data_IF_681700472173
#
_entry.id   IF_681700472173
#
_cell.length_a   1.000
_cell.length_b   1.000
_cell.length_c   1.000
_cell.angle_alpha   90.00
_cell.angle_beta   90.00
_cell.angle_gamma   90.00
#
_symmetry.space_group_name_H-M   'P 1'
#
loop_
_entity.id
_entity.type
_entity.pdbx_description
1 polymer ?
#
# COMPACT_ATOMS: atom_id res chain seq x y z
N UNK A 1 -4.61 1.34 -20.58
CA UNK A 1 -4.54 -0.31 -21.09
C UNK A 1 -5.54 -0.95 -20.66
N UNK A 2 -6.54 -1.55 -21.40
CA UNK A 2 -7.52 -2.41 -21.72
C UNK A 2 -7.11 -3.75 -22.44
N UNK A 3 -7.79 -5.11 -21.40
CA UNK A 3 -7.34 -6.62 -21.34
C UNK A 3 -8.19 -6.66 -22.74
N UNK A 4 -7.72 -7.64 -23.50
CA UNK A 4 -8.24 -8.24 -24.57
C UNK A 4 -9.81 -9.16 -24.09
N UNK A 5 -9.76 -9.78 -23.91
CA UNK A 5 -11.11 -9.87 -23.15
C UNK A 5 -12.39 -8.92 -22.98
N UNK A 6 -11.74 -8.03 -22.17
CA UNK A 6 -12.48 -6.45 -21.96
C UNK A 6 -13.02 -5.54 -23.21
N UNK A 7 -12.14 -5.91 -24.47
CA UNK A 7 -12.06 -5.11 -24.96
C UNK A 7 -11.08 -4.53 -26.28
N UNK A 8 -10.10 -4.65 -25.37
CA UNK A 8 -9.15 -4.04 -25.29
C UNK A 8 -7.95 -4.71 -25.91
N UNK A 9 -6.53 -4.03 -26.30
CA UNK A 9 -5.47 -5.21 -26.36
C UNK A 9 -4.49 -4.83 -25.68
N UNK A 10 -5.07 -4.97 -24.35
CA UNK A 10 -3.95 -5.51 -23.33
C UNK A 10 -3.88 -7.15 -22.71
N UNK A 11 -2.33 -7.36 -22.30
CA UNK A 11 -2.87 -9.08 -21.65
C UNK A 11 -3.08 -8.79 -20.59
N UNK A 12 -3.25 -8.20 -19.38
CA UNK A 12 -3.63 -8.28 -18.08
C UNK A 12 -5.22 -7.52 -17.45
N UNK A 13 -6.16 -8.53 -17.16
CA UNK A 13 -6.77 -7.46 -17.05
C UNK A 13 -7.09 -7.22 -15.11
N UNK A 14 -5.33 -7.10 -14.60
CA UNK A 14 -5.59 -6.72 -13.19
C UNK A 14 -5.12 -5.24 -12.97
N UNK A 15 -4.89 -4.55 -14.29
CA UNK A 15 -4.52 -3.05 -14.57
C UNK A 15 -5.39 -2.50 -15.44
N UNK A 16 -6.40 -2.48 -15.67
CA UNK A 16 -7.43 -1.38 -16.61
C UNK A 16 -9.02 -1.56 -15.73
N UNK A 17 -8.85 -1.50 -14.52
CA UNK A 17 -10.01 -1.53 -13.65
C UNK A 17 -9.95 0.66 -13.98
N UNK A 18 -9.18 0.93 -13.16
CA UNK A 18 -9.12 2.47 -13.45
C UNK A 18 -9.44 3.07 -15.19
N UNK A 19 -8.44 2.44 -16.36
CA UNK A 19 -9.27 2.90 -17.62
C UNK A 19 -11.08 2.57 -17.60
N UNK A 20 -11.26 1.65 -17.42
CA UNK A 20 -12.79 0.79 -17.46
C UNK A 20 -13.73 2.34 -16.52
N UNK A 21 -13.10 2.20 -15.60
CA UNK A 21 -14.06 2.91 -14.48
C UNK A 21 -14.20 4.15 -14.75
N UNK A 22 -13.19 4.96 -15.63
CA UNK A 22 -12.66 6.42 -16.32
C UNK A 22 -13.00 6.77 -17.67
N UNK A 23 -14.04 6.35 -18.43
CA UNK A 23 -14.06 5.97 -19.85
C UNK A 23 -13.45 7.70 -20.58
N UNK A 24 -13.16 8.11 -21.88
CA UNK A 24 -12.06 9.11 -22.11
C UNK A 24 -13.43 10.23 -21.45
N UNK A 25 -12.55 11.42 -21.27
CA UNK A 25 -13.44 12.86 -20.65
C UNK A 25 -14.20 12.88 -19.83
N UNK A 26 -14.58 11.58 -18.92
CA UNK A 26 -15.05 11.25 -17.46
C UNK A 26 -14.49 12.24 -16.51
N UNK A 27 -14.97 13.25 -15.96
CA UNK A 27 -14.45 13.95 -14.82
C UNK A 27 -14.27 12.72 -13.80
N UNK A 28 -13.13 12.60 -12.93
CA UNK A 28 -12.72 11.80 -11.73
C UNK A 28 -12.90 12.41 -10.42
N UNK A 29 -12.65 13.44 -10.47
CA UNK A 29 -12.59 14.16 -9.06
C UNK A 29 -13.38 15.71 -9.17
N UNK A 30 -13.74 15.66 -7.77
CA UNK A 30 -13.92 16.94 -7.58
C UNK A 30 -14.39 16.82 -6.01
N UNK A 31 -13.19 17.37 -5.15
CA UNK A 31 -12.66 17.62 -3.89
C UNK A 31 -12.42 18.67 -3.55
N UNK A 32 -12.87 18.74 -1.90
CA UNK A 32 -12.57 19.90 -1.19
C UNK A 32 -11.49 19.07 -0.20
N UNK A 33 -10.50 19.96 0.08
CA UNK A 33 -9.40 19.46 0.91
C UNK A 33 -8.47 20.94 1.42
N UNK A 34 -8.58 20.38 2.89
CA UNK A 34 -7.98 22.20 3.69
C UNK A 34 -6.69 20.88 4.49
N UNK A 35 -6.01 21.75 5.44
CA UNK A 35 -4.66 21.85 5.88
C UNK A 35 -4.89 23.23 7.19
N UNK A 36 -4.29 22.75 8.17
CA UNK A 36 -4.28 23.60 9.57
C UNK A 36 -3.45 23.17 10.37
N UNK A 37 -2.58 24.09 10.94
CA UNK A 37 -1.64 23.76 11.73
C UNK A 37 -1.77 25.10 13.07
N UNK A 38 -1.29 24.50 13.63
CA UNK A 38 -0.73 25.45 15.37
C UNK A 38 0.16 25.45 15.77
N UNK A 39 0.73 26.14 16.40
CA UNK A 39 2.09 26.26 16.84
C UNK A 39 2.01 26.45 18.13
N UNK A 40 2.34 26.07 19.72
CA UNK A 40 2.71 26.96 20.99
C UNK A 40 4.29 27.03 21.00
N UNK A 41 4.39 28.53 21.40
CA UNK A 41 5.83 28.61 21.61
C UNK A 41 6.11 29.03 23.34
N UNK A 42 7.01 28.23 24.07
CA UNK A 42 7.17 28.54 25.38
C UNK A 42 8.18 29.50 25.54
N UNK A 43 8.63 30.70 25.34
CA UNK A 43 9.92 30.99 26.19
C UNK A 43 11.26 30.48 25.00
N UNK A 44 10.71 31.06 23.51
CA UNK A 44 11.85 30.24 22.45
C UNK A 44 12.63 28.64 22.84
N UNK A 45 12.22 28.19 23.67
CA UNK A 45 12.99 27.00 24.34
C UNK A 45 11.95 25.64 23.98
N UNK A 46 10.78 25.75 24.26
CA UNK A 46 10.00 24.69 24.41
C UNK A 46 8.61 24.90 23.32
N UNK A 47 8.30 23.85 22.95
CA UNK A 47 6.86 24.26 22.00
C UNK A 47 6.00 23.00 21.51
N UNK A 48 4.96 22.92 21.34
CA UNK A 48 4.00 22.07 20.71
C UNK A 48 3.86 22.33 19.10
N UNK A 49 4.13 21.71 18.51
CA UNK A 49 2.91 21.91 16.67
C UNK A 49 2.23 20.49 16.51
N UNK A 50 1.05 21.05 15.69
CA UNK A 50 -0.28 20.43 15.43
C UNK A 50 -0.19 20.53 14.22
N UNK A 51 -0.29 19.50 13.30
CA UNK A 51 -0.99 19.74 11.97
C UNK A 51 -1.85 18.53 11.46
N UNK A 52 -3.35 18.93 10.93
CA UNK A 52 -3.88 17.98 10.61
C UNK A 52 -4.44 18.23 9.04
N UNK A 53 -5.21 17.69 8.18
CA UNK A 53 -5.33 17.85 7.33
C UNK A 53 -6.75 16.96 6.63
N UNK A 54 -7.47 17.10 5.97
CA UNK A 54 -8.77 16.53 5.64
C UNK A 54 -9.11 16.46 3.98
N UNK A 55 -9.99 15.50 3.46
CA UNK A 55 -10.52 15.42 1.56
C UNK A 55 -11.41 15.23 2.06
N UNK A 56 -12.38 15.63 1.19
CA UNK A 56 -13.65 14.78 0.82
C UNK A 56 -13.87 15.02 -0.76
N UNK A 57 -13.99 14.25 -1.35
CA UNK A 57 -13.95 13.85 -3.28
C UNK A 57 -15.62 13.71 -3.19
N UNK A 58 -16.22 14.54 -4.03
CA UNK A 58 -17.82 13.98 -4.35
C UNK A 58 -17.77 13.21 -5.01
N UNK A 59 -17.25 13.23 -6.32
CA UNK A 59 -17.25 12.15 -7.36
C UNK A 59 -16.50 10.70 -6.77
N UNK A 60 -15.93 10.56 -6.53
CA UNK A 60 -15.07 9.50 -5.63
C UNK A 60 -16.20 8.84 -4.85
N UNK A 61 -16.96 9.84 -3.82
CA UNK A 61 -18.12 9.27 -2.95
C UNK A 61 -19.56 8.85 -3.06
N UNK A 62 -19.47 9.70 -4.74
CA UNK A 62 -20.68 9.10 -5.30
C UNK A 62 -20.85 7.49 -5.67
N UNK A 63 -19.27 7.52 -6.33
CA UNK A 63 -19.21 6.01 -6.44
C UNK A 63 -19.69 5.65 -7.99
N UNK A 64 -20.02 6.44 -8.73
CA UNK A 64 -20.82 6.11 -9.85
C UNK A 64 -19.69 5.83 -11.34
N UNK A 65 -19.15 4.62 -10.80
CA UNK A 65 -18.05 4.14 -11.66
C UNK A 65 -18.67 3.16 -12.91
N UNK A 66 -17.88 2.92 -14.22
CA UNK A 66 -18.39 2.31 -15.13
C UNK A 66 -18.45 1.03 -15.26
N UNK A 67 -17.37 0.59 -14.24
CA UNK A 67 -16.77 -0.99 -14.43
C UNK A 67 -17.34 -1.56 -12.74
N UNK A 68 -16.28 -1.02 -11.90
CA UNK A 68 -16.27 -1.85 -10.93
C UNK A 68 -16.29 -0.69 -9.96
N UNK A 69 -17.45 -0.88 -8.96
CA UNK A 69 -17.64 -0.02 -7.46
C UNK A 69 -16.16 0.07 -7.04
N UNK A 70 -16.15 1.33 -6.50
CA UNK A 70 -14.72 1.79 -5.32
C UNK A 70 -15.16 1.19 -3.76
N UNK A 71 -14.36 0.52 -3.48
CA UNK A 71 -14.67 -0.41 -2.39
C UNK A 71 -14.48 0.93 -1.12
N UNK A 72 -14.77 0.28 0.07
CA UNK A 72 -14.46 1.32 1.23
C UNK A 72 -13.27 1.56 1.09
N UNK A 73 -11.99 1.09 1.37
CA UNK A 73 -10.75 1.16 1.39
C UNK A 73 -10.63 2.20 0.39
N UNK A 74 -10.74 2.00 -0.61
CA UNK A 74 -10.56 2.89 -1.83
C UNK A 74 -10.93 4.11 -1.63
N UNK A 75 -12.35 4.41 -1.02
CA UNK A 75 -12.77 5.59 -0.94
C UNK A 75 -12.08 6.04 0.42
N UNK A 76 -11.63 5.46 1.63
CA UNK A 76 -10.99 5.86 2.14
C UNK A 76 -9.71 6.55 2.09
N UNK A 77 -8.57 6.55 0.84
CA UNK A 77 -7.69 6.61 0.19
C UNK A 77 -7.90 7.95 -0.10
N UNK A 78 -8.92 7.76 -1.46
CA UNK A 78 -8.67 8.83 -2.72
C UNK A 78 -10.42 9.72 -2.31
N UNK A 79 -11.09 9.60 -1.54
CA UNK A 79 -12.69 10.04 -1.49
C UNK A 79 -12.51 11.02 0.03
N UNK A 80 -12.21 10.11 0.94
CA UNK A 80 -12.85 10.81 2.18
C UNK A 80 -12.06 10.63 3.09
N UNK A 81 -11.05 11.70 3.74
CA UNK A 81 -10.50 11.15 4.69
C UNK A 81 -10.38 12.46 5.76
N UNK A 82 -9.42 11.97 7.25
CA UNK A 82 -8.83 13.05 8.13
C UNK A 82 -7.77 12.49 8.80
N UNK A 83 -6.61 14.00 8.34
CA UNK A 83 -5.27 12.69 8.70
C UNK A 83 -4.85 14.03 9.90
N UNK A 84 -4.09 12.99 10.97
CA UNK A 84 -3.23 13.87 11.63
C UNK A 84 -1.57 13.88 11.30
N UNK A 85 -1.65 15.32 10.27
CA UNK A 85 -0.21 15.20 10.27
C UNK A 85 0.91 15.42 10.95
N UNK A 86 1.48 16.56 11.62
CA UNK A 86 2.42 16.47 12.59
C UNK A 86 1.94 16.70 14.18
N UNK A 87 2.60 16.20 14.89
CA UNK A 87 1.75 16.10 16.34
C UNK A 87 3.19 15.75 16.85
N UNK A 88 4.12 16.52 17.47
CA UNK A 88 5.27 16.49 18.23
C UNK A 88 5.33 17.77 19.17
N UNK A 89 6.26 17.67 20.22
CA UNK A 89 6.84 18.86 21.30
C UNK A 89 8.42 18.32 20.55
N UNK A 90 8.82 19.62 20.64
CA UNK A 90 10.52 20.12 21.12
C UNK A 90 10.78 20.60 22.40
N UNK A 91 12.03 20.80 22.08
CA UNK A 91 13.18 21.54 23.58
C UNK A 91 13.98 21.65 23.03
N UNK A 92 14.88 22.75 23.14
CA UNK A 92 16.28 23.66 22.76
C UNK A 92 16.90 23.85 23.89
N UNK A 93 18.19 23.51 23.66
CA UNK A 93 18.78 23.39 24.94
C UNK A 93 20.14 23.95 24.22
N UNK A 94 21.51 24.49 25.12
CA UNK A 94 22.51 24.41 24.84
C UNK A 94 23.33 23.52 25.14
N UNK A 95 24.33 22.64 24.50
CA UNK A 95 25.11 22.00 24.40
C UNK A 95 26.49 22.07 24.47
N UNK A 96 27.96 22.18 25.25
CA UNK A 96 29.44 22.66 25.35
C UNK A 96 29.17 23.73 24.35
N UNK A 97 28.06 24.97 24.81
CA UNK A 97 27.80 26.47 23.92
C UNK A 97 27.45 26.36 22.48
N UNK A 98 27.15 25.21 22.28
CA UNK A 98 26.36 25.42 20.83
C UNK A 98 24.22 24.95 20.87
N UNK A 99 23.68 25.37 20.02
CA UNK A 99 22.56 25.04 20.27
C UNK A 99 22.11 23.71 19.66
N UNK A 100 21.41 22.71 20.34
CA UNK A 100 21.05 21.52 19.80
C UNK A 100 19.16 21.63 20.27
N UNK A 101 18.54 20.54 19.86
CA UNK A 101 17.02 20.64 19.80
C UNK A 101 16.75 19.59 19.63
N UNK A 102 15.92 18.67 20.82
CA UNK A 102 15.28 17.62 20.07
C UNK A 102 13.44 17.50 20.16
N UNK A 103 13.29 17.00 19.34
CA UNK A 103 11.62 16.89 18.71
C UNK A 103 11.38 15.41 19.05
N UNK A 104 9.81 15.44 19.59
CA UNK A 104 9.54 13.87 20.27
C UNK A 104 7.91 13.73 19.77
N UNK A 105 7.58 12.73 18.97
CA UNK A 105 6.12 12.95 18.51
C UNK A 105 6.57 12.82 17.17
N UNK A 106 4.77 13.09 16.50
CA UNK A 106 4.85 12.84 15.05
C UNK A 106 5.01 13.69 13.81
N UNK A 107 6.07 13.32 13.51
CA UNK A 107 6.73 13.99 12.60
C UNK A 107 7.62 13.82 11.10
N UNK A 108 7.27 15.05 10.56
CA UNK A 108 8.33 14.90 9.17
C UNK A 108 9.94 15.20 9.24
N UNK A 109 10.36 14.41 8.71
CA UNK A 109 12.27 14.94 9.19
C UNK A 109 12.54 14.70 7.24
N UNK A 110 13.05 15.44 7.11
CA UNK A 110 14.04 16.03 6.00
C UNK A 110 15.53 15.02 6.36
N UNK A 111 15.58 13.92 6.26
CA UNK A 111 16.54 13.53 6.43
C UNK A 111 17.84 13.29 5.28
N UNK A 112 17.80 14.01 4.23
CA UNK A 112 18.98 13.79 3.00
C UNK A 112 18.82 15.75 2.24
N UNK A 113 19.60 15.04 0.85
CA UNK A 113 19.59 16.54 0.19
C UNK A 113 18.25 16.88 -0.96
N UNK A 114 16.82 16.40 -0.94
CA UNK A 114 16.46 16.37 -1.57
C UNK A 114 15.02 15.47 -0.68
N UNK A 115 13.89 16.58 -0.06
CA UNK A 115 13.08 16.02 0.21
C UNK A 115 11.62 15.16 -0.83
N UNK A 116 11.74 15.92 -2.02
CA UNK A 116 11.21 15.51 -2.89
C UNK A 116 11.35 14.72 -4.48
N UNK A 117 12.47 13.77 -4.04
CA UNK A 117 12.87 12.86 -4.92
C UNK A 117 12.69 11.53 -4.36
N UNK A 118 11.88 10.20 -4.72
CA UNK A 118 11.69 9.23 -4.10
C UNK A 118 12.85 8.17 -4.13
N UNK A 119 12.95 7.74 -3.02
CA UNK A 119 14.63 7.26 -3.34
C UNK A 119 15.67 7.48 -2.32
N UNK A 120 16.66 6.73 -1.86
CA UNK A 120 18.10 7.09 -1.20
C UNK A 120 17.70 7.57 0.23
N UNK A 121 18.13 8.74 0.97
CA UNK A 121 17.97 8.73 2.29
C UNK A 121 16.68 9.80 2.84
N UNK A 122 15.76 9.97 1.63
CA UNK A 122 14.71 10.16 2.62
C UNK A 122 12.97 9.46 1.93
N UNK A 123 13.84 8.32 2.55
CA UNK A 123 12.73 6.81 2.99
C UNK A 123 12.32 7.10 4.52
N UNK A 124 12.81 7.94 5.27
CA UNK A 124 12.07 7.95 6.75
C UNK A 124 10.72 7.95 6.73
N UNK A 125 10.31 8.61 5.55
CA UNK A 125 8.69 9.13 5.99
C UNK A 125 8.20 8.24 4.70
N UNK A 126 7.05 8.15 4.93
CA UNK A 126 6.23 7.55 4.06
C UNK A 126 5.42 8.27 3.05
N UNK A 127 5.05 7.91 1.76
CA UNK A 127 4.19 9.16 0.94
C UNK A 127 2.65 8.48 0.36
N UNK A 128 1.57 9.21 0.32
CA UNK A 128 0.69 8.65 -0.42
C UNK A 128 0.88 9.90 -1.48
N UNK A 129 0.61 9.23 -2.89
CA UNK A 129 1.00 9.35 -3.95
C UNK A 129 -0.53 9.82 -4.76
N UNK A 130 -1.26 9.61 -3.88
CA UNK A 130 -2.56 10.34 -4.31
C UNK A 130 -3.18 11.09 -3.95
N UNK A 131 -2.21 11.83 -2.63
CA UNK A 131 -2.78 13.22 -2.29
C UNK A 131 -2.26 14.22 -3.54
N UNK A 132 -1.36 13.61 -4.34
CA UNK A 132 -0.68 14.91 -5.07
C UNK A 132 -1.43 14.85 -6.08
N UNK A 133 -2.37 14.22 -6.86
CA UNK A 133 -3.27 14.19 -8.00
C UNK A 133 -4.35 14.84 -7.54
N UNK A 134 -4.96 15.55 -6.42
CA UNK A 134 -5.78 15.88 -5.78
C UNK A 134 -5.94 17.71 -6.11
N UNK A 135 -6.30 18.19 -6.97
CA UNK A 135 -6.49 19.73 -7.48
C UNK A 135 -5.98 20.64 -6.08
N UNK A 136 -5.10 21.10 -5.99
CA UNK A 136 -4.95 22.45 -4.95
C UNK A 136 -4.58 21.73 -3.66
N UNK A 137 -3.74 20.24 -3.71
CA UNK A 137 -3.50 19.62 -2.58
C UNK A 137 -1.91 20.48 -2.14
N UNK A 138 -1.42 20.32 -1.29
CA UNK A 138 -0.29 20.93 -0.99
C UNK A 138 0.57 19.72 -0.74
N UNK A 139 2.17 19.74 -1.17
CA UNK A 139 2.87 18.88 -1.00
C UNK A 139 3.18 18.52 0.43
N UNK A 140 2.62 18.84 1.24
CA UNK A 140 2.72 18.61 2.93
C UNK A 140 1.65 17.65 3.07
N UNK A 141 1.21 17.43 2.43
CA UNK A 141 -0.36 16.58 2.17
C UNK A 141 0.64 15.00 2.21
N UNK A 142 1.29 15.25 0.87
CA UNK A 142 1.71 13.80 0.40
C UNK A 142 2.77 13.19 1.21
N UNK A 143 3.76 14.04 2.11
CA UNK A 143 4.77 13.38 2.95
C UNK A 143 4.63 13.27 4.12
N UNK A 144 3.70 12.20 4.70
CA UNK A 144 3.11 11.57 5.88
C UNK A 144 4.28 11.48 6.81
N UNK A 145 3.79 11.48 8.10
CA UNK A 145 4.96 11.64 9.09
C UNK A 145 4.64 10.57 9.95
N UNK A 146 5.63 10.10 10.54
CA UNK A 146 5.72 9.17 11.46
C UNK A 146 6.26 9.17 12.94
N UNK A 147 5.85 8.73 13.72
CA UNK A 147 6.28 8.41 15.81
C UNK A 147 7.59 8.19 16.07
N UNK A 148 8.64 9.15 16.22
CA UNK A 148 9.82 9.36 16.11
C UNK A 148 10.37 10.47 17.01
N UNK A 149 11.68 10.11 17.48
CA UNK A 149 12.53 10.70 18.45
C UNK A 149 13.26 11.62 17.18
N UNK A 150 13.76 12.72 17.21
CA UNK A 150 14.90 13.53 16.37
C UNK A 150 15.33 14.48 17.60
N UNK A 151 17.06 14.25 17.35
CA UNK A 151 17.77 15.03 18.14
C UNK A 151 18.65 15.83 17.12
N UNK A 152 18.71 16.77 17.23
CA UNK A 152 19.62 17.79 16.07
C UNK A 152 21.35 18.58 17.01
N UNK A 153 22.03 18.36 16.84
CA UNK A 153 23.19 18.32 17.67
C UNK A 153 24.00 19.55 16.71
N UNK A 154 24.23 20.25 17.03
CA UNK A 154 25.33 21.42 16.74
C UNK A 154 26.77 21.03 17.16
N UNK A 155 27.65 20.07 16.91
CA UNK A 155 28.99 20.08 17.12
C UNK A 155 29.88 20.95 17.23
N UNK A 156 30.25 21.45 16.34
CA UNK A 156 31.31 22.82 16.01
C UNK A 156 30.39 23.39 15.79
N UNK A 157 31.52 24.74 15.19
CA UNK A 157 30.23 26.15 13.97
C UNK A 157 30.17 25.21 12.77
N UNK A 158 31.21 24.33 12.76
CA UNK A 158 30.76 24.05 11.28
C UNK A 158 30.45 22.67 10.91
N UNK A 159 30.33 21.60 12.37
CA UNK A 159 29.99 20.17 12.43
C UNK A 159 28.81 20.37 12.83
N UNK A 160 27.56 19.61 12.21
CA UNK A 160 26.41 19.63 12.80
C UNK A 160 25.95 17.53 12.60
N UNK A 161 25.33 16.99 13.72
CA UNK A 161 25.06 15.64 13.79
C UNK A 161 23.26 15.68 13.82
N UNK A 162 22.50 15.22 13.10
CA UNK A 162 21.23 14.36 13.39
C UNK A 162 21.35 13.35 13.70
N UNK A 163 20.57 12.72 14.59
CA UNK A 163 19.77 11.39 15.38
C UNK A 163 18.50 11.26 15.24
N UNK A 164 18.23 10.61 14.73
CA UNK A 164 16.80 9.86 14.41
C UNK A 164 16.53 8.22 15.10
N UNK A 165 14.98 8.12 15.91
CA UNK A 165 14.89 6.72 15.95
C UNK A 165 13.24 6.82 15.69
N UNK A 166 12.72 5.64 15.03
CA UNK A 166 11.46 5.64 14.64
C UNK A 166 10.23 4.66 15.27
N UNK A 167 9.79 4.95 16.20
CA UNK A 167 8.97 4.19 16.50
C UNK A 167 8.02 3.04 16.19
N UNK A 168 7.49 3.83 14.79
CA UNK A 168 6.72 3.21 14.44
C UNK A 168 7.19 2.84 12.91
N UNK A 169 6.25 2.13 12.35
CA UNK A 169 6.39 1.64 10.60
C UNK A 169 5.35 2.09 10.02
N UNK A 170 5.29 2.16 9.02
CA UNK A 170 3.61 2.92 7.96
C UNK A 170 3.94 2.56 6.55
N UNK A 171 3.34 1.85 5.55
CA UNK A 171 3.74 1.79 4.12
C UNK A 171 2.88 2.93 3.42
N UNK A 172 3.83 2.98 2.37
CA UNK A 172 3.36 4.05 1.08
C UNK A 172 2.12 3.94 0.96
N UNK A 173 1.55 4.78 0.47
CA UNK A 173 0.08 4.73 0.09
C UNK A 173 -0.04 4.98 -1.26
N UNK A 174 -0.43 3.81 -2.07
CA UNK A 174 -0.32 3.44 -3.29
C UNK A 174 -1.94 3.81 -3.78
N UNK A 175 -1.88 4.35 -5.34
CA UNK A 175 -3.35 4.39 -6.20
C UNK A 175 -4.36 2.89 -5.13
N UNK A 176 -5.42 3.36 -5.19
CA UNK A 176 -6.39 2.11 -4.75
C UNK A 176 -7.01 1.45 -5.91
N UNK A 177 -7.12 0.27 -5.77
CA UNK A 177 -8.29 -0.37 -6.93
C UNK A 177 -9.28 0.32 -7.56
N UNK A 178 -9.51 -0.10 -9.07
CA UNK A 178 -10.23 1.07 -10.19
C UNK A 178 -10.37 2.87 -9.66
N UNK A 179 -9.10 3.37 -9.11
CA UNK A 179 -9.20 4.63 -9.07
C UNK A 179 -8.17 4.52 -10.44
N UNK A 180 -8.77 6.79 -11.00
CA UNK A 180 -8.30 6.95 -12.32
C UNK A 180 -6.68 6.69 -12.58
N UNK A 181 -5.89 7.03 -11.32
CA UNK A 181 -4.53 6.96 -11.67
C UNK A 181 -4.07 5.76 -11.52
N UNK A 182 -4.51 4.33 -10.81
CA UNK A 182 -4.80 3.21 -10.82
C UNK A 182 -3.84 2.12 -12.00
N UNK A 183 -2.63 1.81 -11.66
CA UNK A 183 -1.89 0.54 -12.36
C UNK A 183 -2.26 -0.19 -12.09
N UNK A 184 -2.73 -0.62 -11.05
CA UNK A 184 -2.69 -2.18 -10.19
C UNK A 184 -4.28 -2.17 -9.44
N UNK A 185 -4.63 -3.33 -9.97
CA UNK A 185 -5.84 -3.42 -9.43
C UNK A 185 -5.76 -5.23 -8.04
N UNK A 186 -4.55 -4.81 -7.87
CA UNK A 186 -4.19 -6.20 -6.91
C UNK A 186 -3.09 -5.78 -5.82
N UNK A 187 -2.46 -4.56 -6.09
CA UNK A 187 -1.74 -4.10 -4.91
C UNK A 187 -1.94 -3.11 -4.30
N UNK A 188 -3.28 -2.44 -4.47
CA UNK A 188 -3.20 -1.00 -4.23
C UNK A 188 -4.54 -1.45 -3.05
N UNK A 189 -5.33 -0.42 -2.01
CA UNK A 189 -6.23 -0.65 -0.82
C UNK A 189 -7.90 -1.10 -2.45
N UNK A 190 -8.13 -1.95 -1.35
CA UNK A 190 -9.25 -2.63 -2.76
C UNK A 190 -9.17 -3.32 -3.28
N UNK A 191 -7.54 -4.06 -3.81
CA UNK A 191 -7.71 -4.59 -4.40
C UNK A 191 -7.71 -6.08 -3.72
N UNK A 192 -7.75 -7.53 -4.11
CA UNK A 192 -8.51 -8.61 -3.40
C UNK A 192 -8.54 -9.73 -4.45
N UNK A 193 -7.57 -9.71 -5.19
CA UNK A 193 -7.80 -10.95 -6.41
C UNK A 193 -6.39 -10.68 -7.63
N UNK A 194 -5.87 -11.64 -8.05
CA UNK A 194 -5.21 -12.01 -9.51
C UNK A 194 -5.85 -13.25 -9.97
N UNK A 195 -6.05 -12.23 -11.07
CA UNK A 195 -6.27 -13.17 -12.25
C UNK A 195 -5.06 -13.64 -13.44
N UNK A 196 -5.27 -14.51 -13.50
CA UNK A 196 -4.47 -15.46 -14.23
C UNK A 196 -4.55 -15.75 -16.03
N UNK A 197 -5.75 -15.81 -16.52
CA UNK A 197 -6.24 -15.35 -17.39
C UNK A 197 -5.23 -14.70 -19.18
N UNK A 198 -4.83 -13.87 -17.83
CA UNK A 198 -3.61 -12.75 -18.88
C UNK A 198 -4.57 -12.16 -20.02
N UNK A 199 -5.58 -11.65 -19.89
CA UNK A 199 -6.51 -11.07 -20.86
C UNK A 199 -7.40 -11.90 -21.42
N UNK A 200 -7.16 -13.66 -21.94
CA UNK A 200 -7.72 -14.26 -22.86
C UNK A 200 -9.13 -14.49 -21.54
N UNK A 201 -9.46 -14.14 -20.51
CA UNK A 201 -10.28 -14.38 -19.78
C UNK A 201 -10.82 -12.92 -18.77
N UNK A 202 -12.02 -12.36 -18.81
CA UNK A 202 -13.01 -11.33 -18.53
C UNK A 202 -12.76 -11.51 -16.59
N UNK A 203 -12.52 -10.74 -16.34
CA UNK A 203 -12.34 -10.35 -14.65
C UNK A 203 -14.02 -10.59 -14.14
N UNK A 204 -14.70 -11.03 -14.62
CA UNK A 204 -16.29 -11.14 -14.70
C UNK A 204 -16.26 -12.72 -14.32
N UNK A 205 -15.30 -13.44 -14.87
CA UNK A 205 -15.04 -14.97 -15.12
C UNK A 205 -15.52 -15.43 -16.48
N UNK A 206 -16.36 -16.79 -16.10
CA UNK A 206 -16.27 -17.41 -17.71
C UNK A 206 -18.06 -17.76 -17.38
N UNK A 207 -18.78 -17.27 -18.68
CA UNK A 207 -20.28 -18.15 -19.21
C UNK A 207 -19.88 -19.14 -19.62
N UNK A 208 -20.13 -20.41 -19.28
CA UNK A 208 -20.39 -21.71 -19.76
C UNK A 208 -22.27 -21.88 -20.22
N UNK A 209 -22.86 -21.02 -19.58
CA UNK A 209 -24.43 -21.25 -20.52
C UNK A 209 -24.67 -21.66 -21.37
N UNK A 210 -23.90 -21.47 -22.82
CA UNK A 210 -23.88 -22.01 -23.96
C UNK A 210 -23.94 -23.74 -24.09
N UNK A 211 -22.99 -23.70 -22.90
CA UNK A 211 -22.99 -25.13 -23.10
C UNK A 211 -23.55 -25.70 -21.78
N UNK A 212 -24.43 -25.27 -21.60
CA UNK A 212 -25.00 -26.24 -20.37
C UNK A 212 -24.83 -25.83 -18.92
N UNK A 213 -23.52 -25.33 -19.02
CA UNK A 213 -23.23 -24.82 -17.50
C UNK A 213 -23.39 -23.14 -16.71
N UNK A 214 -22.88 -23.48 -15.64
CA UNK A 214 -23.20 -22.03 -14.65
C UNK A 214 -21.94 -20.74 -15.19
N UNK A 215 -22.25 -19.95 -14.93
CA UNK A 215 -21.33 -18.81 -15.01
C UNK A 215 -20.50 -19.05 -13.35
N UNK A 216 -18.94 -19.24 -13.78
CA UNK A 216 -17.54 -18.94 -12.66
C UNK A 216 -17.28 -17.82 -12.88
N UNK A 217 -17.48 -16.86 -11.96
CA UNK A 217 -17.24 -15.50 -11.59
C UNK A 217 -15.65 -15.86 -11.08
N UNK A 218 -15.17 -16.65 -10.76
CA UNK A 218 -14.07 -16.31 -10.07
C UNK A 218 -13.01 -16.97 -10.89
N UNK A 219 -13.48 -17.72 -12.23
CA UNK A 219 -12.55 -18.56 -12.85
C UNK A 219 -11.09 -17.74 -13.64
N UNK A 220 -10.52 -18.60 -13.20
CA UNK A 220 -8.87 -18.48 -12.85
C UNK A 220 -8.03 -17.47 -12.04
N UNK A 221 -9.07 -16.96 -11.12
CA UNK A 221 -8.69 -15.92 -9.73
C UNK A 221 -8.33 -16.25 -8.62
N UNK A 222 -7.41 -15.69 -8.28
CA UNK A 222 -6.69 -16.26 -7.18
C UNK A 222 -6.91 -14.89 -5.97
N UNK A 223 -7.26 -15.29 -4.84
CA UNK A 223 -7.79 -14.20 -3.82
C UNK A 223 -6.23 -13.55 -3.27
N UNK A 224 -6.11 -12.53 -2.79
CA UNK A 224 -5.26 -12.13 -2.03
C UNK A 224 -5.14 -12.32 -0.75
N UNK A 225 -4.13 -12.54 -0.05
CA UNK A 225 -4.05 -12.64 1.31
C UNK A 225 -4.33 -11.56 1.73
N UNK A 226 -3.84 -11.73 3.03
CA UNK A 226 -3.07 -10.82 3.93
C UNK A 226 -1.78 -9.74 4.06
N UNK A 227 -1.98 -8.71 4.24
CA UNK A 227 -0.25 -8.30 4.13
C UNK A 227 0.63 -8.56 5.13
N UNK A 228 1.73 -9.38 4.71
CA UNK A 228 2.76 -9.24 5.39
C UNK A 228 3.49 -8.13 6.13
N UNK A 229 3.20 -7.74 7.18
CA UNK A 229 3.85 -6.45 8.22
C UNK A 229 5.36 -6.82 8.51
N UNK A 230 6.60 -5.76 8.73
CA UNK A 230 7.86 -5.91 8.81
C UNK A 230 7.54 -5.58 10.22
N UNK A 231 8.54 -5.58 11.04
CA UNK A 231 8.72 -5.01 12.76
C UNK A 231 8.80 -3.59 12.67
N UNK A 232 7.48 -3.05 13.49
CA UNK A 232 7.30 -1.50 13.52
C UNK A 232 8.70 -0.66 14.48
N UNK A 233 9.34 -1.53 15.53
CA UNK A 233 10.48 -1.15 15.74
C UNK A 233 12.23 -1.14 15.17
N UNK A 234 13.15 -0.51 15.72
CA UNK A 234 14.48 -0.85 15.43
C UNK A 234 14.75 0.04 14.00
N UNK A 235 14.38 0.72 13.65
CA UNK A 235 14.66 1.97 12.25
C UNK A 235 15.55 3.17 13.21
N UNK A 236 16.80 3.45 12.77
CA UNK A 236 17.24 4.77 13.63
C UNK A 236 18.47 5.04 12.20
N UNK A 237 18.65 6.11 12.39
CA UNK A 237 19.80 7.09 11.87
C UNK A 237 21.00 7.96 12.56
N UNK A 238 21.87 8.08 11.81
CA UNK A 238 23.13 9.46 12.18
C UNK A 238 23.19 9.64 10.73
N UNK A 239 23.64 11.40 10.62
CA UNK A 239 23.91 12.23 10.18
C UNK A 239 25.34 13.16 10.36
N UNK A 240 25.67 13.14 10.21
CA UNK A 240 26.85 14.50 9.76
C UNK A 240 27.43 15.39 8.78
N UNK A 241 26.62 16.56 9.25
CA UNK A 241 26.97 17.83 8.02
C UNK A 241 28.02 18.82 8.25
N UNK A 242 29.23 18.68 7.28
CA UNK A 242 30.23 19.34 8.05
C UNK A 242 30.50 20.49 6.67
N UNK A 243 30.44 22.11 6.75
CA UNK A 243 30.11 23.13 6.23
C UNK A 243 31.99 23.65 6.41
N UNK A 244 32.60 23.61 5.04
CA UNK A 244 33.30 24.07 4.11
C UNK A 244 33.56 25.29 3.77
N UNK A 245 33.53 26.40 4.93
CA UNK A 245 33.42 27.68 4.67
C UNK A 245 34.67 28.28 3.40
N UNK A 246 35.78 27.64 3.39
CA UNK A 246 37.00 28.78 2.69
C UNK A 246 37.28 27.45 1.36
N UNK A 247 36.33 26.35 1.18
CA UNK A 247 36.45 25.48 -0.10
C UNK A 247 34.69 25.65 -1.05
N UNK A 248 35.10 26.13 -2.68
CA UNK A 248 34.40 26.48 -3.33
C UNK A 248 33.06 27.00 -2.99
N UNK A 249 33.38 28.28 -2.75
CA UNK A 249 32.36 29.23 -2.01
C UNK A 249 31.53 28.96 -0.88
N UNK A 250 31.99 27.90 -0.46
CA UNK A 250 31.00 27.51 0.82
C UNK A 250 30.21 25.95 0.53
N UNK A 251 31.11 25.01 0.66
CA UNK A 251 30.98 23.41 0.29
C UNK A 251 29.80 22.97 1.46
N UNK A 252 29.34 21.77 1.44
CA UNK A 252 28.16 21.25 2.73
C UNK A 252 28.87 19.72 2.36
N UNK A 253 29.50 18.91 2.94
CA UNK A 253 29.59 17.86 2.86
C UNK A 253 28.88 16.91 3.89
N UNK A 254 27.71 16.14 3.79
CA UNK A 254 26.61 14.68 4.44
C UNK A 254 27.27 13.40 4.44
N UNK A 255 27.79 12.60 5.34
CA UNK A 255 27.66 11.65 5.68
C UNK A 255 26.43 11.12 6.35
N UNK A 256 25.68 10.03 5.83
CA UNK A 256 24.46 9.67 6.32
C UNK A 256 24.32 8.45 6.46
N UNK A 257 24.20 7.68 7.23
CA UNK A 257 23.54 6.14 7.98
C UNK A 257 22.55 5.94 8.35
N UNK A 258 21.80 4.88 7.44
CA UNK A 258 20.22 4.86 7.76
C UNK A 258 19.71 3.35 7.96
N UNK A 259 19.33 2.73 9.24
CA UNK A 259 18.79 1.25 9.12
C UNK A 259 17.33 1.23 9.14
N UNK A 260 16.29 1.14 8.04
CA UNK A 260 15.26 1.17 8.27
C UNK A 260 14.53 -0.22 7.38
N UNK A 261 13.09 -0.13 7.59
CA UNK A 261 12.38 -1.08 6.59
C UNK A 261 11.98 -0.94 5.20
N UNK A 262 11.80 -1.26 4.05
CA UNK A 262 11.31 -0.50 3.17
C UNK A 262 9.79 -0.71 3.26
N UNK A 263 9.47 0.74 3.02
CA UNK A 263 7.75 0.76 2.90
C UNK A 263 7.19 1.06 1.35
N UNK A 264 7.70 0.38 0.53
CA UNK A 264 7.43 0.16 -0.40
C UNK A 264 6.56 -1.26 -0.52
N UNK A 265 5.38 -1.42 -1.27
CA UNK A 265 4.81 -2.33 -0.96
C UNK A 265 5.49 -3.64 -2.41
N UNK A 266 5.66 -5.03 -1.91
CA UNK A 266 6.84 -5.80 -2.57
C UNK A 266 5.21 -6.85 -2.41
N UNK A 267 5.14 -7.82 -4.07
CA UNK A 267 4.12 -8.54 -4.47
C UNK A 267 4.90 -9.80 -4.02
N UNK A 268 3.86 -10.98 -3.25
CA UNK A 268 4.40 -12.26 -3.49
C UNK A 268 3.48 -13.27 -3.60
N UNK A 269 3.93 -13.70 -3.71
CA UNK A 269 2.98 -15.25 -3.81
C UNK A 269 3.19 -16.39 -3.24
N UNK A 270 1.96 -16.68 -2.59
CA UNK A 270 1.74 -18.51 -2.24
C UNK A 270 1.65 -19.49 -3.11
N UNK A 271 2.03 -20.23 -3.22
CA UNK A 271 1.78 -21.82 -3.68
C UNK A 271 0.50 -22.42 -3.08
N UNK A 272 -0.24 -22.96 -4.22
CA UNK A 272 -1.56 -24.00 -3.14
C UNK A 272 -0.59 -25.00 -2.55
N UNK A 273 -1.30 -25.34 -1.67
CA UNK A 273 -1.20 -26.62 -0.88
C UNK A 273 -1.64 -28.20 -1.48
N UNK A 274 -0.96 -29.09 -1.27
CA UNK A 274 -1.86 -29.97 -2.15
C UNK A 274 -3.32 -31.02 -1.57
N UNK A 275 -3.31 -30.37 -0.10
CA UNK A 275 -5.11 -30.56 -0.15
C UNK A 275 -5.84 -29.53 -0.60
N UNK A 276 -5.54 -28.30 -0.96
CA UNK A 276 -5.83 -27.35 -1.62
C UNK A 276 -6.06 -27.58 -3.20
N UNK A 277 -5.06 -28.10 -3.65
CA UNK A 277 -5.05 -28.79 -4.95
C UNK A 277 -6.03 -30.15 -5.04
N UNK A 278 -5.68 -30.80 -4.32
CA UNK A 278 -7.39 -32.13 -4.35
C UNK A 278 -8.57 -31.51 -4.00
N UNK A 279 -8.83 -30.56 -3.13
CA UNK A 279 -10.26 -30.12 -3.01
C UNK A 279 -10.70 -29.00 -4.44
N UNK A 280 -9.98 -28.75 -4.44
CA UNK A 280 -10.00 -28.11 -6.43
C UNK A 280 -10.55 -28.87 -7.54
N UNK A 281 -9.56 -30.03 -7.08
CA UNK A 281 -9.49 -31.43 -8.28
C UNK A 281 -11.09 -32.45 -8.34
N UNK A 282 -11.27 -32.50 -7.02
CA UNK A 282 -12.60 -32.55 -6.39
C UNK A 282 -13.59 -31.93 -6.73
N UNK A 283 -14.01 -30.86 -6.52
CA UNK A 283 -15.15 -29.89 -7.18
C UNK A 283 -14.98 -29.53 -8.41
N UNK A 284 -14.49 -29.65 -9.28
CA UNK A 284 -14.22 -30.18 -10.80
C UNK A 284 -14.45 -31.07 -11.74
N UNK A 285 -14.15 -32.52 -10.30
CA UNK A 285 -14.62 -33.81 -11.19
C UNK A 285 -16.36 -33.90 -10.56
N UNK A 286 -16.83 -32.95 -9.59
CA UNK A 286 -18.11 -33.00 -9.15
C UNK A 286 -19.17 -32.60 -9.81
N UNK A 287 -18.44 -31.34 -10.47
CA UNK A 287 -19.63 -30.10 -11.53
C UNK A 287 -19.02 -31.02 -12.48
N UNK A 288 -18.06 -31.53 -13.23
CA UNK A 288 -18.38 -32.56 -14.48
C UNK A 288 -18.86 -33.67 -14.67
N UNK A 289 -19.21 -34.61 -13.56
CA UNK A 289 -20.16 -35.52 -12.84
C UNK A 289 -21.24 -35.06 -13.50
N UNK A 290 -22.19 -33.78 -12.77
CA UNK A 290 -23.45 -33.35 -12.50
C UNK A 290 -23.50 -32.97 -14.49
N UNK A 291 -22.39 -32.13 -14.55
CA UNK A 291 -22.72 -31.79 -16.40
C UNK A 291 -23.05 -33.48 -17.39
N UNK A 292 -22.09 -34.55 -16.80
CA UNK A 292 -22.40 -35.57 -17.78
C UNK A 292 -24.10 -36.29 -17.45
N UNK A 293 -24.06 -36.24 -16.55
CA UNK A 293 -25.32 -36.57 -15.53
C UNK A 293 -26.26 -36.13 -16.05
N UNK A 294 -26.45 -34.30 -16.16
CA UNK A 294 -27.53 -33.96 -17.06
C UNK A 294 -27.70 -33.82 -18.03
N UNK A 295 -26.64 -33.94 -18.95
CA UNK A 295 -26.13 -34.23 -20.38
C UNK A 295 -26.86 -35.65 -21.00
N UNK A 296 -26.81 -36.78 -19.95
CA UNK A 296 -27.17 -37.92 -20.32
C UNK A 296 -29.00 -37.95 -19.92
N UNK A 297 -29.50 -37.21 -19.39
CA UNK A 297 -30.56 -36.63 -19.07
C UNK A 297 -31.67 -37.23 -17.88
N UNK A 298 -31.03 -37.34 -16.73
CA UNK A 298 -31.12 -37.36 -15.41
C UNK A 298 -31.48 -36.08 -14.93
N UNK A 299 -32.87 -36.15 -14.36
CA UNK A 299 -33.14 -34.71 -14.14
C UNK A 299 -32.10 -34.08 -12.48
N UNK A 300 -32.17 -32.42 -12.67
CA UNK A 300 -31.44 -31.79 -11.44
C UNK A 300 -31.83 -32.29 -10.15
N UNK A 301 -32.35 -32.92 -10.00
CA UNK A 301 -32.61 -33.38 -7.94
C UNK A 301 -31.97 -35.11 -8.31
N UNK A 302 -31.47 -35.50 -9.24
CA UNK A 302 -30.65 -37.06 -9.80
C UNK A 302 -28.97 -36.36 -9.66
N UNK A 303 -28.83 -35.35 -10.71
CA UNK A 303 -27.38 -34.88 -10.76
C UNK A 303 -26.77 -33.79 -9.35
N UNK A 304 -27.87 -33.65 -8.23
CA UNK A 304 -26.92 -32.49 -7.43
C UNK A 304 -26.23 -33.81 -6.51
N UNK A 305 -24.95 -33.63 -6.59
CA UNK A 305 -24.63 -34.27 -5.54
C UNK A 305 -24.12 -34.09 -4.30
N UNK A 306 -24.53 -33.26 -3.34
CA UNK A 306 -24.64 -33.08 -2.09
C UNK A 306 -25.91 -34.12 -1.83
N UNK A 307 -27.10 -34.71 -2.52
CA UNK A 307 -28.02 -35.76 -1.92
C UNK A 307 -27.66 -37.12 -2.01
N UNK A 308 -26.32 -37.10 -2.75
CA UNK A 308 -26.10 -38.56 -2.65
C UNK A 308 -25.44 -38.86 -1.24
N UNK A 309 -24.77 -37.51 -0.87
CA UNK A 309 -24.29 -38.15 0.27
C UNK A 309 -25.30 -38.35 1.63
N UNK A 310 -26.31 -38.25 1.22
CA UNK A 310 -27.54 -38.51 2.24
C UNK A 310 -28.37 -39.67 2.17
N UNK A 311 -28.27 -40.06 0.98
CA UNK A 311 -28.54 -41.45 0.20
C UNK A 311 -28.12 -42.83 0.74
N UNK A 312 -26.74 -42.21 0.89
CA UNK A 312 -25.56 -43.35 1.57
C UNK A 312 -25.88 -43.35 3.13
N UNK A 313 -26.04 -42.01 3.83
CA UNK A 313 -26.17 -42.15 5.02
C UNK A 313 -27.26 -42.99 5.77
N UNK A 314 -28.30 -43.45 4.78
CA UNK A 314 -29.29 -44.90 5.30
C UNK A 314 -29.52 -45.58 5.05
N UNK A 315 -28.02 -46.34 4.25
CA UNK A 315 -28.01 -47.65 4.57
C UNK A 315 -27.35 -48.38 5.25
N UNK A 316 -26.32 -47.54 6.51
CA UNK A 316 -25.35 -47.73 7.32
C UNK A 316 -26.21 -47.71 8.74
N UNK A 317 -27.40 -48.11 8.84
CA UNK A 317 -28.32 -48.44 10.02
C UNK A 317 -28.05 -49.92 10.60
N UNK A 318 -27.13 -50.07 10.89
CA UNK A 318 -26.84 -51.71 11.39
C UNK A 318 -25.80 -50.96 12.74
N UNK A 319 -26.23 -52.09 13.80
CA UNK A 319 -25.39 -51.25 15.29
C UNK A 319 -24.83 -52.30 15.21
N UNK A 320 -23.66 -51.02 15.39
CA UNK A 320 -21.99 -50.84 15.63
C UNK A 320 -21.10 -49.81 15.28
N UNK A 321 -21.25 -48.99 14.63
CA UNK A 321 -20.48 -47.88 14.11
C UNK A 321 -20.02 -46.72 15.12
N UNK A 322 -19.06 -46.55 16.26
CA UNK A 322 -18.71 -45.56 17.26
C UNK A 322 -18.15 -44.77 16.44
N UNK A 323 -18.65 -43.22 16.08
CA UNK A 323 -18.28 -41.90 15.43
C UNK A 323 -16.84 -41.71 16.40
N UNK A 324 -15.64 -41.29 16.10
CA UNK A 324 -14.58 -41.06 16.24
C UNK A 324 -14.45 -39.70 16.12
N UNK A 325 -14.76 -38.79 16.78
CA UNK A 325 -14.34 -37.32 16.14
C UNK A 325 -12.72 -37.23 16.57
N UNK A 326 -11.91 -37.12 14.87
CA UNK A 326 -10.90 -36.27 14.76
C UNK A 326 -10.76 -35.11 14.16
N UNK A 327 -10.37 -34.76 15.43
CA UNK A 327 -10.30 -32.78 15.35
C UNK A 327 -8.61 -32.69 14.69
N UNK A 328 -8.79 -32.70 13.58
CA UNK A 328 -7.11 -32.34 13.00
C UNK A 328 -6.95 -30.72 13.66
N UNK A 329 -5.76 -30.52 14.24
CA UNK A 329 -5.35 -29.60 14.70
C UNK A 329 -4.35 -29.17 13.47
N UNK A 330 -4.90 -27.64 12.65
CA UNK A 330 -3.80 -27.43 12.01
C UNK A 330 -2.87 -26.72 12.52
N UNK A 331 -1.64 -27.04 12.01
CA UNK A 331 -0.23 -26.86 12.86
C UNK A 331 -0.07 -25.35 11.56
N UNK A 332 -0.37 -24.38 12.04
CA UNK A 332 0.54 -23.34 11.47
C UNK A 332 1.58 -23.13 11.75
N UNK A 333 2.15 -23.82 10.17
CA UNK A 333 3.95 -23.85 9.87
C UNK A 333 3.95 -22.39 9.36
N UNK A 334 5.12 -21.53 10.52
CA UNK A 334 5.06 -19.99 10.67
C UNK A 334 6.56 -20.15 9.34
N UNK A 335 6.27 -19.33 8.37
CA UNK A 335 6.40 -19.35 6.97
C UNK A 335 6.92 -17.49 7.56
N UNK A 336 7.62 -17.33 8.30
CA UNK A 336 8.26 -16.24 8.41
C UNK A 336 8.68 -15.94 7.00
N UNK A 337 8.44 -14.48 6.23
CA UNK A 337 9.07 -14.13 5.42
C UNK A 337 10.26 -13.00 5.48
N UNK A 338 11.08 -12.82 5.12
CA UNK A 338 12.11 -12.25 5.81
C UNK A 338 11.77 -10.64 5.76
N UNK A 339 12.22 -9.87 6.36
CA UNK A 339 11.96 -8.78 6.30
C UNK A 339 12.79 -7.67 5.61
N UNK A 340 12.46 -7.33 4.51
CA UNK A 340 13.54 -6.55 3.86
C UNK A 340 14.05 -5.56 4.44
N UNK A 341 15.28 -5.90 5.21
CA UNK A 341 16.18 -4.63 6.18
C UNK A 341 16.66 -3.52 5.09
N UNK A 342 17.12 -2.75 4.86
CA UNK A 342 17.89 -1.56 4.43
C UNK A 342 18.96 -1.03 4.75
N UNK A 343 20.11 -1.12 4.36
CA UNK A 343 21.40 -0.19 5.25
C UNK A 343 21.82 0.75 4.08
N UNK A 344 21.49 1.87 3.99
CA UNK A 344 21.67 2.83 3.05
C UNK A 344 23.19 3.88 4.00
N UNK A 345 24.92 3.72 3.14
CA UNK A 345 25.16 5.18 3.74
C UNK A 345 25.78 5.43 2.53
N UNK A 346 25.82 6.81 3.13
CA UNK A 346 25.73 7.95 1.43
C UNK A 346 27.18 9.05 1.92
N UNK A 347 27.83 9.58 1.09
CA UNK A 347 28.51 10.72 1.25
C UNK A 347 27.80 11.42 0.18
N UNK A 348 27.98 13.02 0.78
CA UNK A 348 27.06 13.50 -0.58
C UNK A 348 27.72 15.06 -0.53
N UNK A 349 27.95 15.53 -1.32
CA UNK A 349 28.78 17.29 -1.78
C UNK A 349 27.66 18.28 -2.05
N UNK A 350 27.43 18.90 -1.35
CA UNK A 350 26.90 20.12 -2.16
C UNK A 350 27.58 21.47 -1.99
N UNK A 351 27.37 22.21 -3.46
CA UNK A 351 28.08 23.06 -3.59
C UNK A 351 26.79 24.29 -3.36
N UNK A 352 27.03 25.56 -3.46
CA UNK A 352 26.30 26.59 -3.25
C UNK A 352 26.16 27.35 -5.08
N UNK A 353 25.16 26.83 -5.45
CA UNK A 353 24.72 27.80 -6.45
C UNK A 353 25.28 29.37 -6.91
N UNK A 354 25.86 29.85 -7.33
CA UNK A 354 26.10 31.15 -7.49
C UNK A 354 24.33 31.69 -8.19
N UNK A 355 24.13 32.42 -7.52
CA UNK A 355 22.70 33.27 -8.10
C UNK A 355 23.12 34.36 -9.70
N UNK A 356 22.53 33.63 -10.42
CA UNK A 356 22.57 34.50 -11.74
C UNK A 356 20.93 34.02 -12.69
N UNK A 357 19.68 34.40 -12.22
CA UNK A 357 19.19 34.76 -13.21
C UNK A 357 18.92 36.15 -13.15
N UNK A 358 19.40 36.80 -14.50
CA UNK A 358 19.12 37.52 -15.40
C UNK A 358 18.49 36.66 -16.72
N UNK A 359 17.59 36.69 -17.21
CA UNK A 359 16.83 36.08 -18.02
C UNK A 359 15.49 36.62 -19.01
N UNK A 360 16.05 38.23 -19.42
CA UNK A 360 15.30 38.87 -20.29
C UNK A 360 13.84 37.84 -20.48
N UNK A 361 12.64 38.40 -21.03
CA UNK A 361 11.60 38.30 -22.14
C UNK A 361 11.92 38.73 -22.89
N UNK A 362 11.49 37.73 -24.09
CA UNK A 362 11.66 37.89 -25.57
C UNK A 362 10.80 37.19 -26.62
#
# INVERSE_FOLDING_TARGET
LIAIANGGCGYSPNIDDGDLNYLQKATFTEALTGVTELSLNYRDKAGVFVRGSGLYDFKVMDNNTAHVPLTHDAKGVIGSYTRLLDAFGFYRFTLGGMPSELRLGRQVVDWGESTFIPGGLNAVDYFDVTALQVPGAELKQALLPDEMAVLNLQLSKNLSSQLLYLFDWHKDIIEPDGAYFGTSDVAGPGGNRVILGFGAISDFGVDFSSLGGPLIGDFQTIPRLGDHKPLQSGQFGVNFKLYLPNFGQGTQLGLYFLNYTSRLPVVSLATGTQAGLGNAWGAASAVGAAAQALAAGLPFAAADHRRQHLACGRQCCQPGCQYRDDRVQQDRGDLRGIPARHQDAGLVLQHPDPEDWHGTAG
#
